data_IF_720889810552
#
_entry.id   IF_720889810552
#
_cell.length_a   1.000
_cell.length_b   1.000
_cell.length_c   1.000
_cell.angle_alpha   90.00
_cell.angle_beta   90.00
_cell.angle_gamma   90.00
#
_symmetry.space_group_name_H-M   'P 1'
#
loop_
_entity.id
_entity.type
_entity.pdbx_description
1 polymer ?
#
# COMPACT_ATOMS: atom_id res chain seq x y z
N UNK A 1 8.51 35.30 20.83
CA UNK A 1 10.19 34.44 21.73
C UNK A 1 8.82 32.90 21.86
N UNK A 2 7.96 32.86 22.37
CA UNK A 2 6.82 31.94 22.99
C UNK A 2 5.76 32.24 22.34
N UNK A 3 5.43 32.75 21.51
CA UNK A 3 4.29 33.05 21.02
C UNK A 3 4.17 32.07 19.07
N UNK A 4 5.28 31.98 18.74
CA UNK A 4 5.54 30.80 17.48
C UNK A 4 4.98 29.43 17.66
N UNK A 5 5.27 28.95 19.22
CA UNK A 5 4.76 27.00 18.92
C UNK A 5 3.66 27.02 19.11
N UNK A 6 3.07 27.35 20.13
CA UNK A 6 1.57 27.43 20.08
C UNK A 6 0.94 27.56 19.15
N UNK A 7 1.09 27.97 18.00
CA UNK A 7 0.25 28.17 16.12
C UNK A 7 0.95 26.75 15.52
N UNK A 8 1.61 26.20 16.30
CA UNK A 8 1.88 24.96 14.86
C UNK A 8 1.20 23.77 15.71
N UNK A 9 0.59 23.68 16.96
CA UNK A 9 -0.26 22.60 17.62
C UNK A 9 -1.90 23.02 18.31
N UNK A 10 -2.60 23.52 17.32
CA UNK A 10 -3.53 23.91 17.83
C UNK A 10 -4.37 23.37 18.60
N UNK A 11 -4.02 23.84 19.95
CA UNK A 11 -5.62 23.28 20.82
C UNK A 11 -6.50 23.22 20.97
N UNK A 12 -6.79 21.80 21.03
CA UNK A 12 -8.40 21.24 21.36
C UNK A 12 -8.66 20.73 22.34
N UNK A 13 -9.28 20.80 23.45
CA UNK A 13 -10.56 20.46 24.60
C UNK A 13 -10.47 18.94 24.91
N UNK A 14 -10.48 18.25 26.05
CA UNK A 14 -11.03 17.01 25.89
C UNK A 14 -12.39 16.88 25.55
N UNK A 15 -12.68 16.06 24.80
CA UNK A 15 -14.18 15.64 24.17
C UNK A 15 -13.97 14.64 23.17
N UNK A 16 -14.17 12.91 24.03
CA UNK A 16 -13.98 11.93 22.38
C UNK A 16 -12.78 11.18 21.93
N UNK A 17 -12.07 10.63 22.64
CA UNK A 17 -10.67 9.47 22.14
C UNK A 17 -11.05 8.47 21.11
N UNK A 18 -12.10 8.04 20.72
CA UNK A 18 -12.80 6.93 19.99
C UNK A 18 -12.77 7.27 18.35
N UNK A 19 -11.77 8.00 18.16
CA UNK A 19 -11.65 8.23 16.57
C UNK A 19 -10.29 9.47 16.05
N UNK A 20 -9.28 9.39 17.30
CA UNK A 20 -7.94 9.40 16.66
C UNK A 20 -7.35 8.13 15.56
N UNK A 21 -6.80 8.79 14.48
CA UNK A 21 -5.97 7.83 13.13
C UNK A 21 -4.34 7.78 13.73
N UNK A 22 -3.84 6.53 13.36
CA UNK A 22 -2.18 6.51 13.60
C UNK A 22 -1.51 7.70 12.65
N UNK A 23 -2.69 8.50 11.48
CA UNK A 23 -2.08 9.44 10.73
C UNK A 23 -1.99 10.84 11.66
N UNK A 24 -2.60 11.27 12.75
CA UNK A 24 -2.92 12.15 13.98
C UNK A 24 -1.56 12.21 14.97
N UNK A 25 -0.93 10.68 15.15
CA UNK A 25 -0.17 10.20 16.37
C UNK A 25 1.27 10.85 15.28
N UNK A 26 1.68 10.48 14.29
CA UNK A 26 3.04 10.34 13.65
C UNK A 26 4.13 11.62 13.36
N UNK A 27 2.86 12.24 13.13
CA UNK A 27 3.31 14.11 12.47
C UNK A 27 4.44 14.11 11.08
N UNK A 28 4.22 12.91 10.08
CA UNK A 28 4.64 12.69 9.17
C UNK A 28 3.79 13.47 7.69
N UNK A 29 3.97 14.95 7.62
CA UNK A 29 3.21 15.04 6.63
C UNK A 29 3.27 15.19 5.39
N UNK A 30 3.22 13.67 4.85
CA UNK A 30 3.13 13.38 2.86
C UNK A 30 2.13 13.19 2.10
N UNK A 31 0.85 13.23 3.13
CA UNK A 31 -0.45 13.57 2.17
C UNK A 31 -1.39 14.50 2.50
N UNK A 32 -1.25 15.43 3.62
CA UNK A 32 -2.02 16.39 3.99
C UNK A 32 -2.35 17.35 2.75
N UNK A 33 -1.54 17.64 1.68
CA UNK A 33 -2.10 18.69 0.55
C UNK A 33 -2.94 17.78 -0.47
N UNK A 34 -3.08 16.59 -0.19
CA UNK A 34 -4.41 15.92 -0.98
C UNK A 34 -5.14 15.24 -0.16
N UNK A 35 -4.87 15.21 1.45
CA UNK A 35 -6.13 14.80 1.73
C UNK A 35 -7.02 15.08 2.84
N UNK A 36 -6.37 16.90 2.89
CA UNK A 36 -8.05 17.67 3.50
C UNK A 36 -8.90 17.70 2.19
N UNK A 37 -9.77 16.71 2.75
CA UNK A 37 -11.56 16.85 2.61
C UNK A 37 -11.97 18.39 3.63
N UNK A 38 -10.98 19.56 3.28
CA UNK A 38 -12.00 20.60 3.68
C UNK A 38 -12.84 21.16 3.90
N UNK A 39 -13.56 20.87 5.14
CA UNK A 39 -14.94 20.94 5.37
C UNK A 39 -15.75 22.01 4.68
N UNK A 40 -15.42 22.16 3.30
CA UNK A 40 -16.12 23.43 2.35
C UNK A 40 -17.48 22.91 2.46
N UNK A 41 -18.21 23.36 3.67
CA UNK A 41 -19.33 23.45 3.85
C UNK A 41 -20.32 24.78 3.14
N UNK A 42 -19.41 25.87 2.58
CA UNK A 42 -19.38 26.45 1.87
C UNK A 42 -19.16 26.62 0.11
N UNK A 43 -18.12 25.54 0.02
CA UNK A 43 -18.05 25.43 -1.66
C UNK A 43 -19.38 24.52 -2.45
N UNK A 44 -20.29 25.50 -2.98
CA UNK A 44 -21.55 25.27 -4.10
C UNK A 44 -21.37 24.29 -4.68
N UNK A 45 -22.19 23.05 -4.65
CA UNK A 45 -22.26 21.98 -5.23
C UNK A 45 -21.64 22.35 -7.08
N UNK A 46 -21.95 23.37 -7.68
CA UNK A 46 -21.66 23.59 -8.73
C UNK A 46 -20.52 23.89 -8.95
N UNK A 47 -19.99 24.59 -8.09
CA UNK A 47 -18.22 24.78 -8.35
C UNK A 47 -17.52 23.40 -7.98
N UNK A 48 -17.93 22.58 -7.13
CA UNK A 48 -17.42 20.96 -7.38
C UNK A 48 -17.73 20.45 -8.28
N UNK A 49 -18.55 20.58 -9.01
CA UNK A 49 -19.53 19.86 -9.95
C UNK A 49 -18.28 20.52 -11.45
N UNK A 50 -18.37 21.70 -11.70
CA UNK A 50 -16.64 22.67 -12.42
C UNK A 50 -15.27 22.25 -12.15
N UNK A 51 -15.18 21.85 -10.63
CA UNK A 51 -13.78 20.99 -10.87
C UNK A 51 -13.76 19.88 -11.39
N UNK A 52 -14.71 19.17 -11.06
CA UNK A 52 -14.52 18.14 -11.21
C UNK A 52 -14.40 17.65 -12.82
N UNK A 53 -15.19 18.61 -13.13
CA UNK A 53 -15.70 18.22 -15.04
C UNK A 53 -14.41 18.91 -15.39
N UNK A 54 -13.79 20.09 -15.20
CA UNK A 54 -12.67 20.12 -15.47
C UNK A 54 -11.17 19.31 -15.33
N UNK A 55 -11.05 18.81 -14.16
CA UNK A 55 -10.37 17.56 -13.86
C UNK A 55 -10.34 16.57 -14.44
N UNK A 56 -11.52 16.17 -14.74
CA UNK A 56 -11.82 14.90 -15.52
C UNK A 56 -11.52 15.04 -16.76
N UNK A 57 -11.50 16.26 -17.15
CA UNK A 57 -11.62 16.88 -18.77
C UNK A 57 -9.78 16.61 -18.94
N UNK A 58 -8.61 17.49 -18.02
CA UNK A 58 -7.49 17.42 -17.86
C UNK A 58 -6.84 15.85 -17.77
N UNK A 59 -7.34 14.85 -16.95
CA UNK A 59 -7.72 13.69 -16.81
C UNK A 59 -7.25 12.91 -18.40
N UNK A 60 -8.33 12.91 -19.23
CA UNK A 60 -9.01 12.68 -20.51
C UNK A 60 -8.13 12.78 -21.28
N UNK A 61 -7.38 14.26 -21.22
CA UNK A 61 -6.17 14.88 -22.00
C UNK A 61 -5.22 13.93 -22.27
N UNK A 62 -4.24 13.90 -20.88
CA UNK A 62 -3.31 13.10 -20.38
C UNK A 62 -3.24 12.10 -20.90
N UNK A 63 -4.17 11.38 -20.63
CA UNK A 63 -4.36 9.21 -20.98
C UNK A 63 -4.41 9.80 -22.45
N UNK A 64 -5.02 10.46 -23.46
CA UNK A 64 -4.90 10.80 -24.71
C UNK A 64 -3.20 10.80 -24.98
N UNK A 65 -2.83 11.89 -24.90
CA UNK A 65 -1.25 12.12 -24.66
C UNK A 65 -0.27 10.40 -24.60
N UNK A 66 -0.94 9.93 -23.38
CA UNK A 66 -0.40 9.00 -23.00
C UNK A 66 -0.19 7.49 -24.40
N UNK A 67 -1.85 7.32 -24.55
CA UNK A 67 -1.92 6.35 -25.34
C UNK A 67 -1.10 6.54 -26.79
N UNK A 68 -1.23 8.10 -27.20
CA UNK A 68 -0.10 8.37 -28.28
C UNK A 68 1.42 7.99 -28.20
N UNK A 69 1.63 8.50 -27.13
CA UNK A 69 3.29 7.91 -26.57
C UNK A 69 3.10 6.16 -26.73
N UNK A 70 2.24 5.35 -26.44
CA UNK A 70 2.38 4.30 -26.41
C UNK A 70 2.25 3.37 -27.49
N UNK A 71 1.16 4.36 -28.51
CA UNK A 71 1.26 3.57 -30.00
C UNK A 71 2.62 4.16 -30.86
N UNK A 72 3.34 5.07 -30.36
CA UNK A 72 4.19 4.96 -31.12
C UNK A 72 5.65 4.10 -30.68
N UNK A 73 5.24 2.83 -29.99
CA UNK A 73 5.78 1.80 -29.40
C UNK A 73 6.77 2.32 -28.11
N UNK A 74 6.42 3.27 -27.18
CA UNK A 74 7.56 3.68 -26.25
C UNK A 74 6.74 2.53 -24.99
N UNK A 75 7.05 2.64 -23.56
CA UNK A 75 6.86 2.00 -22.35
C UNK A 75 6.46 3.01 -21.59
N UNK A 76 5.60 2.63 -20.31
CA UNK A 76 4.49 3.49 -19.65
C UNK A 76 4.85 2.59 -18.19
N UNK A 77 5.24 3.43 -17.22
CA UNK A 77 5.63 2.36 -15.98
C UNK A 77 4.00 3.31 -15.42
N UNK A 78 3.02 2.98 -15.20
CA UNK A 78 1.63 3.19 -13.79
C UNK A 78 1.55 2.23 -12.56
N UNK A 79 1.68 3.18 -11.76
CA UNK A 79 0.89 2.38 -10.42
C UNK A 79 -0.99 2.41 -10.20
N UNK A 80 -1.38 1.06 -11.04
CA UNK A 80 -2.79 0.77 -11.18
C UNK A 80 -2.99 1.39 -10.01
N UNK A 81 -3.01 1.22 -8.71
CA UNK A 81 -3.93 1.94 -7.16
C UNK A 81 -3.96 3.51 -7.41
N UNK A 82 -2.87 3.99 -8.01
CA UNK A 82 -2.77 5.50 -8.21
C UNK A 82 -2.29 6.16 -6.84
N UNK A 83 -1.94 5.67 -5.89
CA UNK A 83 -1.91 5.72 -4.79
C UNK A 83 -0.65 4.52 -3.82
N UNK A 84 0.27 4.59 -3.18
CA UNK A 84 1.20 3.65 -2.12
C UNK A 84 0.18 2.67 -1.43
N UNK A 85 0.59 1.91 -0.80
CA UNK A 85 -0.28 0.67 -0.05
C UNK A 85 0.67 1.31 1.11
N UNK A 86 -0.25 1.58 2.28
CA UNK A 86 0.94 2.33 3.74
C UNK A 86 0.85 0.63 4.40
N UNK A 87 -0.19 -0.26 4.38
CA UNK A 87 -0.01 -1.74 4.84
C UNK A 87 0.06 -2.85 4.42
N UNK A 88 1.01 -2.77 2.79
CA UNK A 88 1.24 -3.67 1.68
C UNK A 88 0.14 -4.77 1.34
N UNK A 89 -1.03 -3.92 1.48
CA UNK A 89 -2.38 -4.13 0.43
C UNK A 89 -2.21 -3.87 -0.88
N UNK A 90 -2.58 -4.55 -2.06
CA UNK A 90 -3.17 -3.75 -3.17
C UNK A 90 -4.37 -3.22 -3.54
N UNK A 91 -4.25 -2.46 -3.44
CA UNK A 91 -6.10 -1.25 -3.88
C UNK A 91 -6.67 -1.91 -5.22
N UNK A 92 -7.54 -1.70 -5.30
CA UNK A 92 -8.67 -1.79 -6.46
C UNK A 92 -7.58 -1.04 -6.96
N UNK A 93 -7.48 -1.54 -8.47
CA UNK A 93 -7.01 -0.89 -9.52
C UNK A 93 -8.06 0.43 -10.26
N UNK A 94 -7.37 1.06 -10.05
CA UNK A 94 -7.98 2.33 -11.14
C UNK A 94 -8.34 2.13 -12.35
N UNK A 95 -9.73 2.53 -12.77
CA UNK A 95 -9.99 3.40 -14.53
C UNK A 95 -9.35 3.57 -15.38
N UNK A 96 -8.48 3.90 -15.06
CA UNK A 96 -6.86 5.20 -15.40
C UNK A 96 -6.35 4.12 -16.41
N UNK A 97 -6.40 2.57 -15.70
CA UNK A 97 -5.92 1.46 -17.07
C UNK A 97 -6.61 1.23 -18.23
N UNK A 98 -7.78 0.96 -17.77
CA UNK A 98 -8.81 0.21 -18.59
C UNK A 98 -9.08 1.72 -20.04
N UNK A 99 -9.09 3.10 -19.08
CA UNK A 99 -9.32 4.13 -20.28
C UNK A 99 -8.09 3.63 -20.91
N UNK A 100 -6.71 4.38 -20.39
CA UNK A 100 -5.58 3.97 -21.03
C UNK A 100 -5.47 2.57 -22.42
N UNK A 101 -5.38 1.71 -22.15
CA UNK A 101 -5.61 0.37 -22.88
C UNK A 101 -6.83 0.91 -24.03
N UNK A 102 -8.09 0.90 -23.83
CA UNK A 102 -8.92 1.61 -24.51
C UNK A 102 -8.96 2.33 -25.76
N UNK A 103 -8.19 3.73 -25.55
CA UNK A 103 -7.45 4.53 -26.44
C UNK A 103 -6.35 4.39 -26.99
N UNK A 104 -5.77 3.20 -27.17
CA UNK A 104 -4.38 2.62 -27.52
C UNK A 104 -5.24 2.34 -29.01
N UNK A 105 -4.55 2.47 -30.34
CA UNK A 105 -4.62 1.54 -31.50
C UNK A 105 -4.27 0.58 -30.90
N UNK A 106 -3.14 0.09 -30.57
CA UNK A 106 -2.00 -0.98 -30.94
C UNK A 106 -2.52 -2.01 -29.80
N UNK A 107 -2.37 -3.34 -30.04
CA UNK A 107 -2.73 -4.06 -29.12
C UNK A 107 -1.27 -3.93 -27.83
N UNK A 108 -1.68 -3.58 -26.91
CA UNK A 108 -0.98 -3.32 -25.59
C UNK A 108 -0.09 -4.34 -24.88
N UNK A 109 0.82 -4.69 -24.61
CA UNK A 109 1.23 -5.40 -23.79
C UNK A 109 1.25 -5.22 -22.26
N UNK A 110 0.87 -5.56 -21.12
CA UNK A 110 0.99 -5.39 -19.51
C UNK A 110 1.85 -6.28 -18.75
N UNK A 111 2.88 -5.44 -18.58
CA UNK A 111 4.03 -6.11 -17.64
C UNK A 111 3.78 -6.10 -16.20
N UNK A 112 3.07 -7.11 -15.52
CA UNK A 112 2.68 -6.77 -14.29
C UNK A 112 4.07 -6.68 -13.36
N UNK A 113 4.45 -5.75 -11.95
CA UNK A 113 5.78 -5.80 -11.46
C UNK A 113 5.02 -5.57 -9.99
N UNK A 114 5.92 -6.11 -9.34
CA UNK A 114 5.51 -5.47 -7.36
C UNK A 114 6.93 -5.74 -7.01
N UNK A 115 6.95 -4.71 -6.04
CA UNK A 115 7.74 -3.97 -5.26
C UNK A 115 6.69 -4.15 -3.67
N UNK A 116 7.71 -5.43 -2.79
CA UNK A 116 7.42 -5.59 -1.60
C UNK A 116 8.61 -4.78 -0.91
N UNK A 117 8.36 -4.10 0.55
CA UNK A 117 9.24 -3.14 1.33
C UNK A 117 9.58 -4.27 2.54
N UNK A 118 10.80 -4.47 3.30
CA UNK A 118 10.78 -5.21 4.82
C UNK A 118 11.84 -4.00 5.29
N UNK A 119 11.07 -3.45 6.31
CA UNK A 119 10.99 -1.68 6.75
C UNK A 119 11.20 -2.04 7.88
N UNK A 120 10.54 -3.28 8.75
CA UNK A 120 10.33 -3.53 10.33
C UNK A 120 11.85 -4.53 10.72
N UNK A 121 13.05 -3.79 10.28
CA UNK A 121 14.43 -4.92 10.84
C UNK A 121 15.41 -3.57 11.59
N UNK A 122 16.41 -4.19 11.99
CA UNK A 122 17.36 -3.68 12.49
C UNK A 122 18.47 -3.28 11.41
N UNK A 123 18.36 -3.83 10.86
CA UNK A 123 18.91 -3.87 9.31
C UNK A 123 18.72 -2.41 8.25
N UNK A 124 19.82 -2.81 7.02
CA UNK A 124 19.07 -1.73 5.78
C UNK A 124 17.69 -2.55 5.72
N UNK A 125 17.00 -1.47 5.10
CA UNK A 125 15.69 -2.07 4.63
C UNK A 125 16.29 -2.73 3.35
N UNK A 126 15.01 -4.04 2.99
CA UNK A 126 15.08 -4.62 2.24
C UNK A 126 13.87 -4.18 1.04
N UNK A 127 14.15 -4.23 -0.08
CA UNK A 127 13.17 -4.14 -1.43
C UNK A 127 13.14 -5.25 -2.39
N UNK A 128 12.18 -5.82 -2.21
CA UNK A 128 12.01 -6.95 -3.64
C UNK A 128 11.58 -6.68 -4.33
N UNK A 129 11.75 -6.84 -5.68
CA UNK A 129 11.40 -6.54 -7.08
C UNK A 129 10.86 -7.75 -7.76
N UNK A 130 9.32 -8.06 -8.26
CA UNK A 130 9.34 -9.21 -8.46
C UNK A 130 8.76 -8.33 -10.06
N UNK A 131 9.37 -9.16 -11.59
CA UNK A 131 8.50 -9.32 -12.57
C UNK A 131 7.98 -10.39 -12.90
N UNK A 132 6.16 -10.08 -13.32
CA UNK A 132 5.93 -11.38 -13.80
C UNK A 132 5.97 -11.61 -15.15
N UNK A 133 5.20 -12.23 -15.45
CA UNK A 133 4.30 -12.90 -17.03
C UNK A 133 3.99 -12.01 -17.66
N UNK A 134 4.36 -11.45 -19.01
CA UNK A 134 3.76 -10.44 -20.17
C UNK A 134 2.43 -10.81 -20.13
N UNK A 135 1.27 -10.10 -20.18
CA UNK A 135 0.01 -9.91 -20.34
C UNK A 135 -0.18 -9.44 -22.04
N UNK A 136 -0.92 -10.40 -22.45
CA UNK A 136 -1.04 -10.19 -24.04
C UNK A 136 -2.98 -10.21 -24.00
N UNK A 137 -3.35 -9.48 -25.24
CA UNK A 137 -4.42 -9.59 -25.69
C UNK A 137 -5.33 -8.95 -24.64
N UNK A 138 -4.88 -7.54 -23.72
CA UNK A 138 -5.66 -7.33 -22.77
C UNK A 138 -6.89 -6.26 -23.52
N UNK A 139 -6.09 -5.43 -24.81
CA UNK A 139 -7.18 -4.67 -24.89
C UNK A 139 -8.77 -5.09 -25.59
N UNK A 140 -9.25 -6.94 -25.41
CA UNK A 140 -10.20 -6.80 -25.79
C UNK A 140 -11.20 -7.10 -24.56
N UNK A 141 -10.83 -6.97 -23.45
CA UNK A 141 -11.08 -7.12 -21.60
C UNK A 141 -12.08 -6.40 -21.93
N UNK A 142 -13.25 -6.67 -21.10
CA UNK A 142 -13.71 -5.47 -20.19
C UNK A 142 -13.15 -5.11 -19.22
N UNK A 143 -13.64 -3.73 -18.71
CA UNK A 143 -13.13 -3.60 -17.26
C UNK A 143 -12.88 -3.99 -16.14
N UNK A 144 -13.86 -4.99 -15.78
CA UNK A 144 -13.31 -5.70 -14.84
C UNK A 144 -12.73 -6.89 -14.42
N UNK A 145 -12.43 -7.57 -16.01
CA UNK A 145 -11.68 -8.85 -16.53
C UNK A 145 -10.24 -8.21 -16.18
N UNK A 146 -10.36 -6.96 -16.88
CA UNK A 146 -8.63 -6.40 -17.04
C UNK A 146 -8.53 -6.16 -15.51
N UNK A 147 -8.97 -5.48 -14.68
CA UNK A 147 -8.70 -4.81 -13.35
C UNK A 147 -8.71 -5.98 -12.51
N UNK A 148 -9.40 -7.40 -12.68
CA UNK A 148 -9.19 -9.09 -11.64
C UNK A 148 -7.96 -9.60 -12.48
N UNK A 149 -7.81 -9.25 -13.32
CA UNK A 149 -6.33 -10.19 -14.73
C UNK A 149 -5.33 -9.33 -13.92
N UNK A 150 -4.98 -8.09 -14.05
CA UNK A 150 -3.58 -7.22 -13.58
C UNK A 150 -3.32 -7.23 -11.98
N UNK A 151 -4.42 -7.26 -11.33
CA UNK A 151 -4.68 -7.74 -9.71
C UNK A 151 -4.28 -9.35 -8.89
N UNK A 152 -4.55 -9.83 -9.47
CA UNK A 152 -4.09 -11.28 -9.54
C UNK A 152 -2.65 -11.60 -10.03
N UNK A 153 -2.13 -11.07 -11.04
CA UNK A 153 -1.16 -11.20 -11.56
C UNK A 153 -0.45 -10.14 -10.70
N UNK A 154 -0.50 -9.42 -10.38
CA UNK A 154 0.63 -8.23 -9.51
C UNK A 154 0.76 -8.93 -8.15
N UNK A 155 -0.71 -9.15 -7.74
CA UNK A 155 -0.44 -9.85 -5.80
C UNK A 155 0.55 -11.03 -5.77
N UNK A 156 0.26 -11.98 -6.59
CA UNK A 156 1.08 -13.35 -6.70
C UNK A 156 2.41 -13.11 -6.37
N UNK A 157 2.85 -11.85 -7.56
CA UNK A 157 4.57 -11.98 -7.27
C UNK A 157 5.38 -11.29 -6.27
N UNK A 158 4.26 -10.75 -5.44
CA UNK A 158 5.28 -10.34 -4.15
C UNK A 158 5.51 -11.37 -2.79
N UNK A 159 6.21 -11.74 -2.46
CA UNK A 159 6.99 -12.47 -1.14
C UNK A 159 6.50 -11.79 -0.03
N UNK A 160 5.99 -12.50 0.64
CA UNK A 160 5.43 -11.48 1.90
C UNK A 160 6.66 -11.86 3.12
N UNK A 161 6.76 -11.20 3.57
CA UNK A 161 8.26 -10.94 4.44
C UNK A 161 7.77 -10.79 5.85
N UNK A 162 8.43 -10.74 6.83
CA UNK A 162 8.36 -11.04 8.32
C UNK A 162 7.99 -9.06 9.11
N UNK A 163 7.66 -8.25 8.17
CA UNK A 163 6.90 -7.11 8.23
C UNK A 163 5.81 -7.14 8.15
N UNK A 164 5.26 -8.26 7.16
CA UNK A 164 3.68 -8.21 6.98
C UNK A 164 2.94 -9.05 7.88
N UNK A 165 3.72 -10.10 8.41
CA UNK A 165 3.27 -11.48 9.40
C UNK A 165 3.12 -10.63 10.53
N UNK A 166 4.33 -9.91 10.87
CA UNK A 166 4.44 -8.66 12.32
C UNK A 166 3.05 -7.84 12.21
N UNK A 167 2.95 -7.38 11.06
CA UNK A 167 1.72 -5.85 11.69
C UNK A 167 0.66 -6.67 11.43
N UNK A 168 0.74 -7.67 10.59
CA UNK A 168 -0.81 -8.77 10.64
C UNK A 168 -1.48 -9.68 12.57
N UNK A 169 0.02 -9.66 12.90
CA UNK A 169 -0.42 -10.35 14.30
C UNK A 169 -1.11 -8.59 15.29
N UNK A 170 0.07 -7.83 15.18
CA UNK A 170 0.05 -6.58 16.00
C UNK A 170 -1.71 -5.87 15.52
N UNK A 171 -2.15 -5.86 14.45
CA UNK A 171 -3.13 -5.28 14.47
C UNK A 171 -4.39 -6.53 14.54
N UNK A 172 -4.26 -7.80 14.37
CA UNK A 172 -5.22 -8.73 14.64
C UNK A 172 -5.09 -8.68 16.49
N UNK A 173 -4.42 -8.16 17.26
CA UNK A 173 -4.30 -7.82 18.68
C UNK A 173 -5.30 -7.10 19.21
N UNK A 174 -4.82 -5.88 18.09
CA UNK A 174 -5.82 -4.33 18.28
C UNK A 174 -7.09 -4.88 18.12
N UNK A 175 -7.51 -5.01 17.15
CA UNK A 175 -8.95 -5.51 16.82
C UNK A 175 -9.18 -6.10 17.73
N UNK A 176 -8.70 -7.30 18.49
CA UNK A 176 -9.02 -7.65 19.92
C UNK A 176 -9.21 -7.22 20.83
N UNK A 177 -8.89 -6.18 20.76
CA UNK A 177 -8.45 -5.07 22.36
C UNK A 177 -7.64 -5.52 23.47
N UNK A 178 -6.39 -6.45 22.46
CA UNK A 178 -5.68 -6.85 23.17
C UNK A 178 -4.51 -5.88 23.28
N UNK A 179 -4.31 -5.25 24.72
CA UNK A 179 -3.07 -5.07 24.83
C UNK A 179 -1.62 -5.25 25.68
N UNK A 180 -1.75 -6.83 25.91
CA UNK A 180 -0.54 -7.30 26.30
C UNK A 180 0.04 -8.22 25.14
N UNK A 181 1.09 -7.64 24.65
CA UNK A 181 2.16 -8.72 24.04
C UNK A 181 2.73 -9.56 24.63
N UNK A 182 2.98 -10.89 24.47
CA UNK A 182 3.44 -12.01 24.48
C UNK A 182 4.20 -12.43 23.59
N UNK A 183 5.36 -12.43 23.60
CA UNK A 183 6.80 -12.82 22.71
C UNK A 183 6.32 -14.17 22.11
N UNK A 184 6.26 -14.82 23.43
CA UNK A 184 6.21 -16.79 22.82
C UNK A 184 4.99 -16.96 22.23
N UNK A 185 4.01 -16.24 22.34
CA UNK A 185 2.55 -16.63 21.29
C UNK A 185 3.19 -15.59 20.02
N UNK A 186 3.57 -14.75 19.31
CA UNK A 186 4.08 -14.15 18.51
C UNK A 186 5.00 -15.18 17.64
N UNK A 187 5.98 -15.64 18.45
CA UNK A 187 6.89 -16.64 17.77
C UNK A 187 6.27 -17.86 17.19
N UNK A 188 4.99 -18.54 18.68
CA UNK A 188 4.50 -19.64 17.57
C UNK A 188 3.73 -19.26 16.72
N UNK A 189 2.84 -18.71 16.66
CA UNK A 189 1.92 -18.23 15.78
C UNK A 189 2.34 -17.34 14.52
N UNK A 190 3.55 -16.63 14.40
CA UNK A 190 4.30 -16.65 13.23
C UNK A 190 4.69 -17.85 12.49
N UNK A 191 5.73 -18.67 12.97
CA UNK A 191 6.09 -20.21 12.93
C UNK A 191 4.96 -20.96 12.38
N UNK A 192 3.51 -20.79 12.84
CA UNK A 192 2.51 -21.43 12.39
C UNK A 192 1.90 -21.05 10.95
N UNK A 193 1.99 -19.83 10.84
CA UNK A 193 1.68 -18.48 9.88
C UNK A 193 2.41 -18.97 8.70
N UNK A 194 3.42 -19.28 8.78
CA UNK A 194 4.48 -19.43 8.14
C UNK A 194 4.64 -20.35 6.90
N UNK A 195 4.61 -21.49 7.85
CA UNK A 195 4.01 -23.26 7.46
C UNK A 195 2.93 -23.43 6.75
N UNK A 196 2.06 -22.47 7.04
CA UNK A 196 0.24 -22.83 6.51
C UNK A 196 1.04 -21.45 4.76
N UNK A 197 1.66 -20.62 4.89
CA UNK A 197 2.02 -19.91 3.68
C UNK A 197 2.79 -21.12 2.60
N UNK A 198 3.79 -21.32 3.47
CA UNK A 198 4.36 -22.24 2.22
C UNK A 198 3.63 -23.55 1.96
N UNK A 199 2.83 -23.66 2.66
CA UNK A 199 1.47 -25.78 2.32
C UNK A 199 0.74 -24.93 1.21
N UNK A 200 0.67 -23.47 0.78
CA UNK A 200 -0.53 -23.11 -0.02
C UNK A 200 0.85 -22.55 -1.51
N UNK A 201 1.86 -22.65 -1.38
CA UNK A 201 2.98 -22.50 -2.24
C UNK A 201 2.77 -20.96 -2.32
N UNK A 202 2.68 -20.10 -0.99
CA UNK A 202 2.88 -18.53 -1.14
C UNK A 202 4.48 -18.16 -1.29
N UNK A 203 4.62 -17.64 -1.78
CA UNK A 203 5.83 -17.00 -2.22
C UNK A 203 6.25 -16.33 -0.82
N UNK A 204 7.70 -16.45 -0.11
CA UNK A 204 8.16 -15.99 1.00
C UNK A 204 9.24 -15.45 1.11
N UNK A 205 9.80 -14.19 1.77
CA UNK A 205 10.76 -13.91 1.65
C UNK A 205 11.88 -14.88 2.26
N UNK A 206 13.35 -15.32 1.29
CA UNK A 206 14.01 -16.41 1.65
C UNK A 206 14.70 -16.71 3.05
N UNK A 207 14.53 -15.64 3.79
CA UNK A 207 14.77 -15.89 5.40
C UNK A 207 13.95 -16.34 6.40
N UNK A 208 12.62 -16.58 5.62
CA UNK A 208 11.44 -16.62 6.15
C UNK A 208 11.68 -18.46 6.09
N UNK A 209 12.90 -19.09 4.99
CA UNK A 209 12.52 -20.93 4.48
C UNK A 209 13.29 -22.07 5.27
N UNK A 210 13.96 -20.91 6.27
CA UNK A 210 14.23 -22.60 7.30
C UNK A 210 14.75 -22.01 9.01
N UNK A 211 14.16 -22.96 9.69
CA UNK A 211 13.61 -22.57 10.57
C UNK A 211 14.44 -21.29 11.55
N UNK A 212 16.47 -21.71 11.43
CA UNK A 212 17.25 -20.94 11.89
C UNK A 212 16.83 -19.26 11.27
N UNK A 213 17.10 -19.41 10.56
CA UNK A 213 16.58 -17.68 9.57
C UNK A 213 15.62 -17.23 10.19
N UNK A 214 14.41 -17.97 10.35
CA UNK A 214 13.15 -17.33 10.80
C UNK A 214 12.48 -16.88 12.11
N UNK A 215 13.71 -17.60 12.97
CA UNK A 215 13.98 -17.43 14.40
C UNK A 215 14.39 -16.28 14.40
N UNK A 216 16.19 -16.11 13.86
CA UNK A 216 16.81 -15.13 13.49
C UNK A 216 15.89 -13.67 13.01
N UNK A 217 14.86 -13.64 12.15
CA UNK A 217 14.58 -12.71 11.90
C UNK A 217 13.12 -11.95 12.50
N UNK A 218 12.92 -13.02 13.03
CA UNK A 218 11.76 -13.11 14.27
C UNK A 218 12.58 -12.05 15.35
N UNK A 219 13.44 -12.30 15.60
CA UNK A 219 14.61 -11.43 16.97
C UNK A 219 14.91 -10.26 16.16
N UNK A 220 15.25 -9.98 15.01
CA UNK A 220 15.28 -8.81 14.20
C UNK A 220 14.12 -8.12 14.15
N UNK A 221 13.11 -8.44 14.05
CA UNK A 221 11.91 -7.98 14.08
C UNK A 221 11.45 -7.27 15.54
N UNK A 222 11.26 -8.20 16.79
CA UNK A 222 11.01 -8.00 17.88
C UNK A 222 11.58 -7.07 18.55
N UNK A 223 13.37 -6.74 18.25
CA UNK A 223 14.36 -5.38 18.76
C UNK A 223 14.04 -4.94 17.55
N UNK A 224 13.42 -4.32 16.44
CA UNK A 224 12.51 -3.28 15.63
C UNK A 224 11.55 -3.26 16.76
N UNK A 225 10.85 -3.76 16.91
CA UNK A 225 9.90 -3.03 17.66
C UNK A 225 9.69 -2.38 19.17
N UNK A 226 10.23 -2.89 19.75
CA UNK A 226 10.91 -2.62 20.95
C UNK A 226 11.91 -1.28 20.75
N UNK A 227 12.66 -1.00 20.05
CA UNK A 227 13.49 0.32 20.05
C UNK A 227 12.41 1.29 19.25
N UNK A 228 11.53 0.73 18.70
CA UNK A 228 10.23 2.12 18.26
C UNK A 228 9.60 2.10 18.97
N UNK A 229 9.29 1.45 20.06
CA UNK A 229 8.55 1.64 21.53
C UNK A 229 6.81 1.15 21.08
N UNK A 230 7.00 0.53 19.99
CA UNK A 230 5.62 -0.27 19.35
C UNK A 230 5.45 -1.72 20.62
N UNK A 231 6.26 -2.05 21.02
CA UNK A 231 6.10 -3.03 22.34
C UNK A 231 6.88 -2.98 23.63
N UNK A 232 6.47 -3.47 24.28
CA UNK A 232 7.30 -3.10 26.17
C UNK A 232 8.03 -4.11 26.39
N UNK A 233 8.95 -3.97 26.54
CA UNK A 233 9.67 -5.28 27.57
C UNK A 233 9.08 -5.91 28.40
#
# INVERSE_FOLDING_TARGET
GLALFTQMLGGRSETDIGDITISDFLGYSYSILHQQTADIKFVHSDFSRKLRERTLRKVSEQLKDIAQILNHGNICMLAPEGRLSPDGHFWPVKSGLFRLISMTTRDIRVLPVNTTYDFMTLRRMRIYMTVGRELTGVKGLNKINLEQLVQKNIVTLGPVTLSHLGSEFLLNMLDNGREDFKEQEYVIKTMQRVDQLRTRNIRLEERLLTEQRLKKRIGDFLGYCVKRGIISN
#
